data_IF_910402496386
#
_entry.id   IF_910402496386
#
_cell.length_a   1.000
_cell.length_b   1.000
_cell.length_c   1.000
_cell.angle_alpha   90.00
_cell.angle_beta   90.00
_cell.angle_gamma   90.00
#
_symmetry.space_group_name_H-M   'P 1'
#
loop_
_entity.id
_entity.type
_entity.pdbx_description
1 polymer ?
#
# COMPACT_ATOMS: atom_id res chain seq x y z
N UNK A 1 -37.23 -25.06 61.24
CA UNK A 1 -36.13 -24.08 60.56
C UNK A 1 -34.96 -24.43 60.07
N UNK A 2 -34.48 -24.99 59.02
CA UNK A 2 -32.92 -25.59 58.51
C UNK A 2 -33.08 -26.02 57.21
N UNK A 3 -33.37 -25.94 56.46
CA UNK A 3 -33.35 -26.76 55.23
C UNK A 3 -33.52 -25.64 53.34
N UNK A 4 -33.00 -24.24 53.77
CA UNK A 4 -33.13 -23.68 52.85
C UNK A 4 -31.84 -22.74 52.59
N UNK A 5 -31.05 -23.53 52.52
CA UNK A 5 -29.34 -22.45 53.02
C UNK A 5 -28.21 -23.76 52.27
N UNK A 6 -28.34 -25.03 51.87
CA UNK A 6 -27.82 -25.47 51.09
C UNK A 6 -27.69 -24.94 49.42
N UNK A 7 -28.67 -24.67 48.69
CA UNK A 7 -29.09 -25.27 47.53
C UNK A 7 -28.80 -23.55 46.64
N UNK A 8 -28.63 -22.84 47.70
CA UNK A 8 -28.05 -20.88 47.44
C UNK A 8 -27.02 -21.19 46.93
N UNK A 9 -25.49 -22.24 48.26
CA UNK A 9 -24.48 -21.45 47.83
C UNK A 9 -23.69 -22.50 46.60
N UNK A 10 -24.53 -23.50 45.98
CA UNK A 10 -23.55 -24.51 45.30
C UNK A 10 -24.18 -23.58 43.78
N UNK A 11 -25.32 -22.71 43.42
CA UNK A 11 -25.69 -21.71 42.67
C UNK A 11 -24.77 -20.75 42.49
N UNK A 12 -24.19 -19.98 43.57
CA UNK A 12 -23.41 -19.47 43.51
C UNK A 12 -21.85 -19.67 43.36
N UNK A 13 -21.47 -20.96 43.71
CA UNK A 13 -20.23 -21.46 43.18
C UNK A 13 -19.96 -21.98 41.67
N UNK A 14 -21.00 -22.52 41.51
CA UNK A 14 -21.14 -22.42 39.47
C UNK A 14 -20.98 -21.07 39.00
N UNK A 15 -21.44 -19.97 39.03
CA UNK A 15 -21.57 -18.51 38.13
C UNK A 15 -20.32 -18.63 38.64
N UNK A 16 -19.22 -18.40 40.52
CA UNK A 16 -18.37 -18.27 40.19
C UNK A 16 -17.26 -18.88 39.15
N UNK A 17 -17.27 -20.31 38.90
CA UNK A 17 -16.41 -21.40 37.76
C UNK A 17 -16.54 -20.80 36.36
N UNK A 18 -17.94 -20.37 36.42
CA UNK A 18 -18.39 -20.13 34.81
C UNK A 18 -17.71 -18.54 34.32
N UNK A 19 -17.85 -17.54 35.20
CA UNK A 19 -17.17 -16.27 35.12
C UNK A 19 -15.76 -16.33 35.07
N UNK A 20 -14.92 -17.17 35.72
CA UNK A 20 -13.61 -17.77 35.75
C UNK A 20 -13.11 -18.07 34.74
N UNK A 21 -14.11 -19.72 33.84
CA UNK A 21 -13.61 -19.89 32.70
C UNK A 21 -13.65 -19.10 31.42
N UNK A 22 -14.57 -17.78 31.55
CA UNK A 22 -14.55 -17.05 30.68
C UNK A 22 -13.42 -16.14 30.38
N UNK A 23 -12.81 -15.87 31.93
CA UNK A 23 -11.98 -15.06 31.74
C UNK A 23 -10.54 -15.69 31.15
N UNK A 24 -10.34 -16.93 31.60
CA UNK A 24 -9.68 -17.69 30.95
C UNK A 24 -9.49 -18.14 29.63
N UNK A 25 -10.52 -17.95 28.87
CA UNK A 25 -10.13 -18.25 27.67
C UNK A 25 -10.25 -16.77 26.94
N UNK A 26 -9.58 -15.41 27.29
CA UNK A 26 -8.90 -14.28 26.41
C UNK A 26 -7.59 -14.49 26.54
N UNK A 27 -6.81 -15.37 27.78
CA UNK A 27 -5.34 -14.78 27.84
C UNK A 27 -4.18 -15.84 26.89
N UNK A 28 -5.39 -17.19 26.04
CA UNK A 28 -4.48 -17.93 25.77
C UNK A 28 -5.09 -17.85 24.54
N UNK A 29 -4.89 -16.74 23.66
CA UNK A 29 -5.08 -16.41 22.23
C UNK A 29 -3.55 -16.16 22.16
N UNK A 30 -3.47 -17.63 21.71
CA UNK A 30 -1.73 -17.47 20.99
C UNK A 30 -1.44 -16.42 19.97
N UNK A 31 -0.40 -15.94 19.76
CA UNK A 31 -0.28 -15.10 18.38
C UNK A 31 0.51 -16.00 17.63
N UNK A 32 -0.20 -16.39 16.80
CA UNK A 32 0.14 -17.25 15.35
C UNK A 32 0.89 -16.73 14.69
N UNK A 33 2.26 -17.01 14.79
CA UNK A 33 3.53 -16.50 13.86
C UNK A 33 2.59 -16.87 12.32
N UNK A 34 2.08 -15.78 11.81
CA UNK A 34 1.86 -15.78 10.48
C UNK A 34 3.09 -16.16 9.61
N UNK A 35 2.90 -18.01 9.22
CA UNK A 35 4.10 -17.92 8.57
C UNK A 35 4.78 -16.90 7.12
N UNK A 36 5.43 -16.12 7.12
CA UNK A 36 6.30 -15.01 6.36
C UNK A 36 6.11 -15.09 4.84
N UNK A 37 4.88 -14.42 4.14
CA UNK A 37 4.83 -14.64 3.12
C UNK A 37 5.54 -14.73 1.88
N UNK A 38 5.40 -15.05 0.76
CA UNK A 38 6.29 -15.10 -0.31
C UNK A 38 6.79 -13.64 -0.64
N UNK A 39 5.82 -12.46 -0.51
CA UNK A 39 5.85 -11.90 -0.79
C UNK A 39 7.10 -10.41 0.57
N UNK A 40 7.10 -10.85 1.29
CA UNK A 40 8.13 -10.38 1.87
C UNK A 40 9.27 -10.85 1.73
N UNK A 41 9.38 -11.53 1.21
CA UNK A 41 11.13 -12.47 0.98
C UNK A 41 11.19 -11.90 -0.57
N UNK A 42 10.70 -11.24 -1.31
CA UNK A 42 10.74 -11.34 -2.76
C UNK A 42 12.09 -10.44 -2.91
N UNK A 43 12.82 -10.10 -3.88
CA UNK A 43 13.32 -9.00 -4.34
C UNK A 43 12.69 -8.15 -5.01
N UNK A 44 13.24 -7.19 -4.78
CA UNK A 44 12.70 -5.55 -4.89
C UNK A 44 12.38 -5.66 -6.93
N UNK A 45 13.33 -5.95 -7.32
CA UNK A 45 12.60 -6.19 -8.82
C UNK A 45 11.66 -7.32 -8.93
N UNK A 46 11.25 -8.35 -8.47
CA UNK A 46 10.35 -9.36 -8.50
C UNK A 46 8.88 -8.83 -8.36
N UNK A 47 9.21 -7.80 -7.13
CA UNK A 47 8.17 -7.53 -6.28
C UNK A 47 7.29 -6.32 -7.46
N UNK A 48 8.37 -5.24 -7.73
CA UNK A 48 7.55 -4.36 -8.05
C UNK A 48 7.16 -4.72 -9.69
N UNK A 49 7.68 -5.59 -10.15
CA UNK A 49 7.32 -6.30 -11.42
C UNK A 49 5.64 -6.45 -10.87
N UNK A 50 5.60 -7.69 -10.09
CA UNK A 50 4.28 -8.20 -9.52
C UNK A 50 3.48 -6.93 -9.65
N UNK A 51 4.19 -5.76 -8.96
CA UNK A 51 3.09 -4.72 -8.09
C UNK A 51 2.41 -4.04 -9.84
N UNK A 52 3.35 -3.32 -10.55
CA UNK A 52 3.46 -2.70 -11.43
C UNK A 52 2.23 -3.58 -12.60
N UNK A 53 2.13 -4.46 -12.72
CA UNK A 53 1.48 -5.66 -13.46
C UNK A 53 0.06 -5.45 -12.86
N UNK A 54 -0.11 -5.15 -11.22
CA UNK A 54 -1.88 -5.36 -10.95
C UNK A 54 -2.24 -3.48 -10.35
N UNK A 55 -1.35 -3.09 -10.75
CA UNK A 55 -1.17 -1.66 -10.20
C UNK A 55 -2.37 -0.70 -10.71
N UNK A 56 -2.36 -0.27 -12.02
CA UNK A 56 -3.92 -0.29 -12.57
C UNK A 56 -5.42 -0.71 -12.25
N UNK A 57 -5.33 -1.92 -11.88
CA UNK A 57 -6.53 -2.79 -10.97
C UNK A 57 -6.98 -2.02 -9.72
N UNK A 58 -5.52 -1.86 -8.81
CA UNK A 58 -6.13 -1.33 -7.32
C UNK A 58 -5.81 -0.14 -7.47
N UNK A 59 -5.39 0.61 -8.77
CA UNK A 59 -5.46 2.40 -8.79
C UNK A 59 -7.08 2.71 -8.99
N UNK A 60 -7.23 1.95 -10.11
CA UNK A 60 -9.19 1.93 -10.07
C UNK A 60 -9.62 2.48 -9.15
N UNK A 61 -9.75 0.90 -9.05
CA UNK A 61 -11.11 0.47 -7.41
C UNK A 61 -10.59 1.83 -6.29
N UNK A 62 -9.38 2.30 -5.87
CA UNK A 62 -8.90 3.39 -4.92
C UNK A 62 -9.52 4.57 -5.20
N UNK A 63 -9.27 4.90 -6.78
CA UNK A 63 -9.97 5.97 -7.07
C UNK A 63 -11.87 6.40 -7.24
N UNK A 64 -12.17 4.63 -7.12
CA UNK A 64 -13.75 4.44 -7.52
C UNK A 64 -14.30 4.50 -6.36
N UNK A 65 -13.63 4.29 -5.03
CA UNK A 65 -13.52 4.28 -3.47
C UNK A 65 -13.89 5.74 -3.47
N UNK A 66 -12.48 6.35 -3.54
CA UNK A 66 -12.65 7.56 -3.20
C UNK A 66 -13.60 8.71 -4.04
N UNK A 67 -14.74 8.54 -5.26
CA UNK A 67 -15.32 9.00 -5.73
C UNK A 67 -16.86 8.69 -5.04
N UNK A 68 -16.93 7.53 -4.42
CA UNK A 68 -17.98 6.83 -3.78
C UNK A 68 -18.48 7.91 -2.40
N UNK A 69 -17.21 8.34 -2.08
CA UNK A 69 -16.99 9.31 -0.92
C UNK A 69 -17.68 10.84 -1.29
N UNK A 70 -17.01 11.15 -2.60
CA UNK A 70 -17.36 12.85 -2.81
C UNK A 70 -18.43 12.69 -4.07
N UNK A 71 -19.62 13.53 -3.59
CA UNK A 71 -21.11 13.47 -4.32
C UNK A 71 -20.52 14.87 -5.56
N UNK A 72 -19.81 14.94 -6.02
CA UNK A 72 -19.38 15.88 -6.92
C UNK A 72 -17.83 15.58 -7.37
N UNK A 73 -17.89 14.92 -8.74
CA UNK A 73 -16.78 14.61 -9.20
C UNK A 73 -16.88 14.86 -11.06
N UNK A 74 -16.48 16.11 -11.12
CA UNK A 74 -16.54 16.53 -12.97
C UNK A 74 -15.86 15.35 -13.83
N UNK A 75 -14.36 14.93 -12.87
CA UNK A 75 -13.45 14.44 -13.65
C UNK A 75 -13.49 13.27 -13.66
N UNK A 76 -13.03 11.71 -14.45
CA UNK A 76 -13.04 10.60 -14.40
C UNK A 76 -11.99 10.22 -14.86
N UNK A 77 -11.30 9.94 -13.81
CA UNK A 77 -9.24 9.57 -13.99
C UNK A 77 -9.58 7.64 -14.00
N UNK A 78 -8.52 7.17 -14.94
CA UNK A 78 -8.40 5.94 -15.03
C UNK A 78 -7.04 5.53 -15.60
N UNK A 79 -6.62 4.68 -14.93
CA UNK A 79 -5.15 4.19 -14.81
C UNK A 79 -5.43 2.76 -15.76
N UNK A 80 -4.68 3.23 -17.31
CA UNK A 80 -5.08 2.30 -18.73
C UNK A 80 -3.32 1.08 -18.08
N UNK A 81 -2.64 1.69 -18.02
CA UNK A 81 -1.69 0.69 -18.01
C UNK A 81 -0.50 1.31 -17.22
N UNK A 82 0.45 0.58 -16.88
CA UNK A 82 1.85 0.51 -15.93
C UNK A 82 2.70 0.06 -16.68
N UNK A 83 4.18 1.26 -16.98
CA UNK A 83 5.18 0.58 -17.53
C UNK A 83 6.26 0.03 -16.49
N UNK A 84 7.50 -0.45 -17.30
CA UNK A 84 7.90 -1.04 -16.52
C UNK A 84 8.98 -0.38 -15.39
N UNK A 85 9.31 -1.08 -13.95
CA UNK A 85 10.16 -0.67 -13.18
C UNK A 85 11.55 0.02 -14.06
N UNK A 86 12.31 0.88 -13.49
CA UNK A 86 13.65 1.43 -13.93
C UNK A 86 13.93 1.83 -11.99
N UNK A 87 15.48 0.99 -11.89
CA UNK A 87 16.22 1.14 -10.55
C UNK A 87 17.47 2.45 -10.85
N UNK A 88 17.49 2.42 -11.69
CA UNK A 88 18.91 3.51 -12.01
C UNK A 88 18.62 4.57 -10.62
N UNK A 89 19.59 4.71 -10.10
CA UNK A 89 19.47 6.12 -8.66
C UNK A 89 20.15 7.22 -9.55
N UNK A 90 18.82 8.21 -9.14
CA UNK A 90 18.85 9.97 -9.26
C UNK A 90 20.30 10.32 -9.21
N UNK A 91 21.29 10.62 -9.73
CA UNK A 91 22.57 11.88 -9.46
C UNK A 91 21.83 12.84 -8.39
N UNK A 92 22.45 11.98 -6.98
CA UNK A 92 22.02 13.42 -5.80
C UNK A 92 23.32 14.25 -6.63
N UNK A 93 24.15 14.54 -7.24
CA UNK A 93 25.06 15.57 -7.40
C UNK A 93 25.16 16.04 -8.88
N UNK A 94 23.92 16.78 -9.44
CA UNK A 94 23.97 16.99 -11.41
C UNK A 94 25.33 17.51 -11.56
N UNK A 95 26.22 18.32 -10.46
CA UNK A 95 27.55 19.17 -10.56
C UNK A 95 28.63 18.41 -10.39
N UNK A 96 28.57 17.28 -10.29
CA UNK A 96 30.03 16.24 -10.42
C UNK A 96 31.66 16.78 -9.87
N UNK A 97 31.47 16.89 -8.21
CA UNK A 97 31.92 16.83 -7.33
C UNK A 97 32.07 16.21 -6.16
N UNK A 98 31.60 15.08 -6.68
CA UNK A 98 31.74 13.99 -5.58
C UNK A 98 32.43 12.37 -6.65
N UNK A 99 33.54 11.59 -6.48
CA UNK A 99 34.47 10.98 -6.89
C UNK A 99 33.97 9.78 -6.58
N UNK A 100 32.61 9.74 -5.45
CA UNK A 100 31.94 8.68 -4.84
C UNK A 100 30.52 8.79 -5.29
N UNK A 101 29.71 8.05 -5.74
CA UNK A 101 28.74 7.94 -5.39
C UNK A 101 27.72 7.56 -4.26
N UNK A 102 27.74 8.89 -3.43
CA UNK A 102 26.80 9.69 -2.46
C UNK A 102 26.01 8.23 -2.11
N UNK A 103 25.51 7.34 -2.00
CA UNK A 103 24.51 6.52 -1.39
C UNK A 103 24.14 7.31 -0.26
N UNK A 104 23.27 8.31 -0.13
CA UNK A 104 22.70 9.22 0.67
C UNK A 104 20.74 9.71 0.76
N UNK A 105 20.54 8.36 0.20
CA UNK A 105 18.72 8.00 0.74
C UNK A 105 19.72 6.73 1.66
N UNK A 106 19.38 6.76 2.96
CA UNK A 106 19.59 5.61 4.25
C UNK A 106 19.82 3.97 3.62
N UNK A 107 20.62 3.38 3.42
CA UNK A 107 21.02 1.97 3.04
C UNK A 107 20.40 0.90 2.99
N UNK A 108 19.05 1.32 3.22
CA UNK A 108 17.37 0.76 3.46
C UNK A 108 16.21 1.24 3.00
N UNK A 109 16.48 2.34 2.09
CA UNK A 109 15.05 2.85 1.17
C UNK A 109 16.05 2.62 -0.88
N UNK A 110 15.29 1.83 -1.30
CA UNK A 110 15.30 1.42 -2.45
C UNK A 110 13.89 2.45 -3.06
N UNK A 111 14.56 3.02 -4.52
CA UNK A 111 14.02 3.67 -5.01
C UNK A 111 13.68 3.01 -6.54
N UNK A 112 12.06 3.27 -7.08
CA UNK A 112 11.62 2.81 -8.45
C UNK A 112 10.96 3.66 -8.56
N UNK A 113 11.77 3.62 -10.25
CA UNK A 113 10.69 4.90 -10.82
C UNK A 113 10.15 3.98 -12.13
N UNK A 114 8.55 4.46 -12.41
CA UNK A 114 7.91 4.38 -13.29
C UNK A 114 7.22 4.92 -13.85
N UNK A 115 6.56 4.56 -14.85
CA UNK A 115 5.29 5.46 -15.30
C UNK A 115 4.26 4.94 -15.58
N UNK A 116 2.89 5.75 -15.60
CA UNK A 116 1.76 5.22 -16.09
C UNK A 116 0.40 6.15 -16.79
N UNK A 117 -0.01 5.21 -17.40
CA UNK A 117 -0.83 6.04 -18.89
C UNK A 117 -2.42 6.48 -17.44
N UNK A 118 -2.94 7.17 -17.87
CA UNK A 118 -3.95 7.78 -17.26
C UNK A 118 -4.95 8.21 -18.19
N UNK A 119 -5.98 7.94 -18.61
CA UNK A 119 -7.30 8.79 -19.25
C UNK A 119 -8.13 9.13 -18.60
N UNK A 120 -8.56 10.49 -18.92
CA UNK A 120 -9.38 11.57 -17.66
C UNK A 120 -10.80 11.73 -19.00
N UNK A 121 -11.33 11.45 -18.30
CA UNK A 121 -13.01 12.24 -18.87
C UNK A 121 -13.92 13.13 -18.06
N UNK A 122 -13.13 14.33 -19.22
CA UNK A 122 -14.05 15.49 -18.15
C UNK A 122 -14.81 15.98 -19.75
N UNK A 123 -16.10 16.73 -18.94
CA UNK A 123 -17.03 17.31 -20.19
C UNK A 123 -17.08 16.37 -21.40
N UNK A 124 -17.05 14.80 -21.24
CA UNK A 124 -18.01 14.21 -22.41
C UNK A 124 -16.33 14.06 -23.01
N UNK A 125 -15.36 14.65 -22.98
CA UNK A 125 -14.26 14.43 -24.13
C UNK A 125 -13.24 13.35 -23.02
N UNK A 126 -12.33 12.46 -23.70
CA UNK A 126 -10.98 11.59 -23.25
C UNK A 126 -9.57 12.40 -23.41
N UNK A 127 -8.89 12.45 -22.37
CA UNK A 127 -7.69 13.02 -22.89
C UNK A 127 -6.56 11.98 -21.69
N UNK A 128 -5.52 12.04 -22.47
CA UNK A 128 -4.11 11.22 -21.81
C UNK A 128 -3.49 12.04 -20.96
N UNK A 129 -3.00 11.69 -20.28
CA UNK A 129 -1.79 11.96 -19.54
C UNK A 129 -0.70 10.72 -18.85
N UNK A 130 0.66 11.01 -19.19
CA UNK A 130 1.51 10.28 -18.76
C UNK A 130 1.71 10.88 -17.72
N UNK A 131 1.89 9.76 -16.22
CA UNK A 131 2.31 10.30 -14.97
C UNK A 131 4.09 9.51 -14.62
N UNK A 132 4.91 9.81 -14.08
CA UNK A 132 6.09 9.90 -14.00
C UNK A 132 6.28 9.83 -12.26
N UNK A 133 6.64 8.55 -11.98
CA UNK A 133 6.65 8.04 -10.56
C UNK A 133 7.62 7.43 -9.99
N UNK A 134 8.02 8.55 -8.68
CA UNK A 134 9.20 7.53 -7.95
C UNK A 134 8.89 7.47 -6.71
N UNK A 135 8.50 5.86 -7.00
CA UNK A 135 8.68 5.45 -5.52
C UNK A 135 9.71 4.92 -4.34
N UNK A 136 9.08 5.27 -3.09
CA UNK A 136 10.28 4.77 -2.11
C UNK A 136 9.96 3.67 -1.16
N UNK A 137 10.80 2.72 -1.64
CA UNK A 137 10.40 1.44 -0.78
C UNK A 137 11.53 1.19 0.25
N UNK A 138 10.80 0.67 1.50
CA UNK A 138 11.98 0.05 2.48
C UNK A 138 11.55 -1.73 2.74
N UNK A 139 12.44 -2.41 2.96
CA UNK A 139 12.27 -3.41 3.62
C UNK A 139 11.96 -3.16 5.03
N UNK A 140 11.12 -4.12 5.77
CA UNK A 140 10.47 -4.33 7.32
C UNK A 140 10.88 -5.99 7.91
N UNK A 141 11.00 -6.07 8.72
CA UNK A 141 10.58 -7.64 8.89
C UNK A 141 9.01 -8.31 8.62
N UNK A 142 8.35 -7.31 8.82
CA UNK A 142 6.88 -7.89 8.36
C UNK A 142 6.97 -7.67 6.24
N UNK A 143 7.51 -7.15 5.97
CA UNK A 143 7.75 -6.79 4.66
C UNK A 143 7.50 -5.54 3.91
N UNK A 144 7.77 -5.12 2.62
CA UNK A 144 8.07 -4.70 2.05
C UNK A 144 6.77 -2.92 2.58
N UNK A 145 7.61 -2.04 2.54
CA UNK A 145 6.75 -0.76 2.76
C UNK A 145 7.28 0.48 1.90
N UNK A 146 6.07 1.08 1.57
CA UNK A 146 5.95 2.49 1.25
C UNK A 146 6.70 3.27 2.06
N UNK A 147 7.64 4.28 1.62
CA UNK A 147 8.11 5.44 2.55
C UNK A 147 7.52 6.53 1.92
N UNK A 148 7.71 6.78 0.29
CA UNK A 148 7.07 7.98 0.09
C UNK A 148 6.97 7.92 -1.41
N UNK A 149 5.92 8.84 -2.35
CA UNK A 149 5.72 8.75 -3.70
C UNK A 149 5.67 9.90 -4.46
N UNK A 150 6.30 10.14 -4.75
CA UNK A 150 6.53 11.72 -5.82
C UNK A 150 6.20 11.53 -7.39
N UNK A 151 5.04 11.88 -7.80
CA UNK A 151 4.67 12.43 -9.05
C UNK A 151 4.80 13.33 -10.12
N UNK A 152 4.80 13.44 -11.18
CA UNK A 152 5.71 14.51 -12.41
C UNK A 152 4.17 14.04 -13.39
N UNK A 153 3.38 14.93 -14.06
CA UNK A 153 2.59 14.66 -14.75
C UNK A 153 2.36 15.20 -15.95
N UNK A 154 2.52 14.90 -17.27
CA UNK A 154 2.84 15.41 -18.44
C UNK A 154 1.37 14.99 -19.64
N UNK A 155 1.17 15.75 -20.33
CA UNK A 155 0.55 15.67 -21.30
C UNK A 155 0.75 14.21 -22.49
N UNK A 156 -0.17 13.45 -22.75
CA UNK A 156 0.49 12.38 -23.80
C UNK A 156 -0.61 12.80 -24.86
N UNK A 157 0.23 12.26 -26.44
CA UNK A 157 1.50 12.18 -26.63
C UNK A 157 2.69 13.10 -26.04
N UNK A 158 3.53 12.80 -25.61
CA UNK A 158 4.55 13.87 -24.15
C UNK A 158 4.87 15.13 -25.12
N UNK A 159 3.84 16.41 -24.82
CA UNK A 159 4.78 17.69 -25.04
C UNK A 159 5.66 18.31 -23.54
N UNK A 160 6.33 19.34 -24.29
CA UNK A 160 7.45 19.88 -23.29
C UNK A 160 6.74 20.48 -21.80
N UNK A 161 5.28 20.47 -21.39
CA UNK A 161 4.95 20.83 -20.98
C UNK A 161 4.40 19.78 -19.45
N UNK A 162 4.98 19.37 -18.33
CA UNK A 162 4.58 18.90 -17.37
C UNK A 162 4.54 19.66 -15.99
N UNK A 163 4.03 19.20 -14.94
CA UNK A 163 3.89 19.45 -13.64
C UNK A 163 4.93 19.79 -13.07
N UNK A 164 5.22 20.79 -12.13
CA UNK A 164 6.58 20.25 -11.37
C UNK A 164 6.06 18.92 -10.42
N UNK A 165 7.30 18.28 -9.63
CA UNK A 165 7.31 16.81 -9.03
C UNK A 165 6.51 17.36 -7.74
N UNK A 166 5.74 16.73 -7.46
CA UNK A 166 4.73 16.61 -5.95
C UNK A 166 4.75 15.52 -5.40
N UNK A 167 4.79 15.36 -4.20
CA UNK A 167 4.17 14.38 -2.90
C UNK A 167 3.08 13.81 -3.31
N UNK A 168 3.31 12.79 -3.47
CA UNK A 168 1.45 11.73 -3.70
C UNK A 168 1.58 10.65 -3.68
N UNK A 169 2.01 10.39 -2.20
CA UNK A 169 1.79 9.32 -0.92
C UNK A 169 0.21 8.96 -0.67
N UNK A 170 -0.30 9.53 -0.67
CA UNK A 170 -1.80 10.06 -0.27
C UNK A 170 -2.39 9.86 -1.73
N UNK A 171 -2.16 9.99 -2.85
CA UNK A 171 -2.97 9.96 -3.91
C UNK A 171 -3.52 8.38 -4.68
N UNK A 172 -3.77 8.28 -5.63
CA UNK A 172 -4.65 6.82 -5.80
C UNK A 172 -3.47 5.86 -6.13
N UNK A 173 -2.51 6.37 -7.00
CA UNK A 173 -1.43 5.73 -6.98
C UNK A 173 -0.79 5.25 -5.77
N UNK A 174 -0.54 6.42 -4.68
CA UNK A 174 0.50 6.08 -3.65
C UNK A 174 -0.12 5.00 -2.62
N UNK A 175 -1.90 4.79 -2.56
CA UNK A 175 -2.51 4.48 -1.76
C UNK A 175 -3.07 2.72 -2.66
N UNK A 176 -2.90 2.72 -3.74
CA UNK A 176 -3.11 1.66 -4.50
C UNK A 176 -1.89 0.92 -4.20
N UNK A 177 -0.25 1.44 -4.21
CA UNK A 177 0.97 0.60 -3.36
C UNK A 177 0.99 -0.10 -2.19
N UNK A 178 0.05 1.04 -1.54
CA UNK A 178 -0.16 0.50 0.01
C UNK A 178 -0.84 -0.42 0.09
N UNK A 179 -2.01 -1.05 -0.14
CA UNK A 179 -3.23 -1.48 -0.27
C UNK A 179 -2.44 -2.96 -1.35
N UNK A 180 -1.69 -2.97 -2.29
CA UNK A 180 -1.26 -4.19 -2.74
C UNK A 180 -0.45 -4.62 -1.95
N UNK A 181 0.54 -4.00 -1.10
CA UNK A 181 1.75 -4.24 -0.36
C UNK A 181 1.37 -5.05 0.33
N UNK A 182 -0.10 -4.92 1.03
CA UNK A 182 -0.12 -5.67 2.24
C UNK A 182 -1.22 -6.50 2.04
N UNK A 183 -1.95 -6.74 0.87
CA UNK A 183 -2.76 -7.87 0.22
C UNK A 183 -1.42 -8.76 -0.47
N UNK A 184 -0.16 -8.29 -1.08
CA UNK A 184 1.31 -9.18 -0.96
C UNK A 184 1.67 -10.05 0.36
N UNK A 185 1.63 -9.20 1.22
CA UNK A 185 1.78 -9.46 2.48
C UNK A 185 0.71 -10.58 3.02
N UNK A 186 -0.59 -10.92 2.70
CA UNK A 186 -1.33 -11.75 3.21
C UNK A 186 -1.49 -12.79 2.36
N UNK A 187 -1.27 -12.32 1.24
CA UNK A 187 -1.29 -13.48 0.15
C UNK A 187 -2.17 -13.36 -0.86
N UNK A 188 -2.69 -12.48 -0.86
CA UNK A 188 -4.33 -12.31 -1.20
C UNK A 188 -4.28 -11.28 -2.74
N UNK A 189 -3.19 -11.06 -3.42
CA UNK A 189 -2.68 -11.02 -4.80
C UNK A 189 -3.25 -12.09 -5.25
N UNK A 190 -4.36 -11.02 -6.71
CA UNK A 190 -4.71 -11.83 -7.74
C UNK A 190 -3.45 -12.97 -8.61
N UNK A 191 -3.75 -14.14 -8.28
CA UNK A 191 -2.96 -14.96 -9.09
C UNK A 191 -3.18 -14.91 -10.29
#
# INVERSE_FOLDING_TARGET
MLLFNKTRIWIAIIIYFSLLFTHWQQVNAGQKIAPKSICSQQNLETLTTNLLRDLPNYANRTSQRARRLSRKVDVYSYIIFAGKPDFTPLPLNPYGMSTNPVRTVDDKIDQVFFTTLERQYTAGKAIELQQFHRLLLTQTNSGWRKVMMFTKTGAYPANQLSTPLRESSDGAIGKAVDIWLRDCEAGSTNR
#
